data_IF_009563799215
#
_entry.id   IF_009563799215
#
_cell.length_a   1.000
_cell.length_b   1.000
_cell.length_c   1.000
_cell.angle_alpha   90.00
_cell.angle_beta   90.00
_cell.angle_gamma   90.00
#
_symmetry.space_group_name_H-M   'P 1'
#
loop_
_entity.id
_entity.type
_entity.pdbx_description
1 polymer ?
#
# COMPACT_ATOMS: atom_id res chain seq x y z
N UNK A 1 -5.59 -23.45 5.49
CA UNK A 1 -6.80 -22.44 6.15
C UNK A 1 -5.83 -21.66 7.15
N UNK A 2 -5.00 -22.24 8.09
CA UNK A 2 -3.79 -20.84 9.17
C UNK A 2 -3.16 -20.25 8.08
N UNK A 3 -2.52 -20.84 7.24
CA UNK A 3 -1.23 -20.02 6.83
C UNK A 3 -1.93 -19.18 6.14
N UNK A 4 -3.32 -19.42 5.14
CA UNK A 4 -3.78 -18.01 4.57
C UNK A 4 -4.26 -16.80 5.39
N UNK A 5 -4.88 -17.35 6.48
CA UNK A 5 -5.18 -16.19 7.42
C UNK A 5 -3.98 -15.68 8.43
N UNK A 6 -3.19 -16.18 8.26
CA UNK A 6 -2.05 -15.27 8.71
C UNK A 6 -1.35 -14.90 8.07
N UNK A 7 -1.06 -14.66 6.25
CA UNK A 7 -0.69 -13.54 5.49
C UNK A 7 -1.76 -13.09 5.37
N UNK A 8 -2.83 -13.26 4.93
CA UNK A 8 -4.21 -11.83 4.95
C UNK A 8 -3.68 -10.92 6.10
N UNK A 9 -3.72 -11.47 7.43
CA UNK A 9 -3.26 -10.91 9.06
C UNK A 9 -2.27 -10.04 8.32
N UNK A 10 -0.87 -10.53 8.44
CA UNK A 10 0.46 -9.91 7.99
C UNK A 10 0.42 -8.77 6.93
N UNK A 11 -0.19 -8.96 6.36
CA UNK A 11 -0.38 -8.10 5.14
C UNK A 11 -1.76 -6.81 5.17
N UNK A 12 -2.56 -7.10 5.82
CA UNK A 12 -3.35 -6.20 6.31
C UNK A 12 -2.91 -5.13 7.33
N UNK A 13 -1.90 -6.16 8.25
CA UNK A 13 -1.15 -5.05 9.70
C UNK A 13 -0.56 -4.46 8.93
N UNK A 14 0.70 -4.72 7.87
CA UNK A 14 1.41 -4.06 7.16
C UNK A 14 0.92 -2.97 6.29
N UNK A 15 -0.04 -3.15 5.51
CA UNK A 15 -1.48 -1.98 5.25
C UNK A 15 -2.01 -0.79 5.84
N UNK A 16 -2.34 -1.23 7.19
CA UNK A 16 -2.62 -0.33 7.84
C UNK A 16 -1.90 0.50 8.64
N UNK A 17 -0.07 0.01 9.12
CA UNK A 17 0.90 0.42 9.61
C UNK A 17 1.68 1.44 8.24
N UNK A 18 1.27 1.23 7.00
CA UNK A 18 1.75 2.13 6.20
C UNK A 18 1.57 3.63 5.96
N UNK A 19 0.69 4.16 6.31
CA UNK A 19 0.66 5.71 6.37
C UNK A 19 1.38 6.14 7.59
N UNK A 20 1.53 5.28 8.80
CA UNK A 20 1.99 5.56 9.98
C UNK A 20 3.53 5.63 9.76
N UNK A 21 4.10 4.80 9.41
CA UNK A 21 5.13 5.06 8.65
C UNK A 21 5.80 5.83 7.88
N UNK A 22 4.83 6.08 6.51
CA UNK A 22 5.08 7.25 6.09
C UNK A 22 5.02 8.59 6.16
N UNK A 23 4.24 8.97 6.80
CA UNK A 23 3.91 10.15 8.10
C UNK A 23 5.19 10.47 8.66
N UNK A 24 5.34 8.91 9.24
CA UNK A 24 7.47 9.19 10.12
C UNK A 24 8.15 9.53 8.77
N UNK A 25 8.21 9.17 7.85
CA UNK A 25 9.19 9.36 7.05
C UNK A 25 8.97 10.94 6.44
N UNK A 26 7.78 11.72 6.88
CA UNK A 26 8.02 12.45 5.91
C UNK A 26 8.32 13.91 7.06
N UNK A 27 7.79 13.64 8.01
CA UNK A 27 8.36 14.32 9.41
C UNK A 27 9.96 14.65 9.53
N UNK A 28 10.99 13.30 8.80
CA UNK A 28 12.22 12.99 8.79
C UNK A 28 12.38 14.50 7.77
N UNK A 29 12.22 14.30 6.55
CA UNK A 29 11.86 15.40 5.56
C UNK A 29 11.93 16.56 5.70
N UNK A 30 10.91 17.29 7.25
CA UNK A 30 10.54 17.95 7.63
C UNK A 30 11.27 19.06 8.66
N UNK A 31 11.84 18.15 9.32
CA UNK A 31 13.52 18.38 10.35
C UNK A 31 14.98 18.52 9.29
N UNK A 32 14.50 18.15 8.01
CA UNK A 32 15.61 18.39 7.06
C UNK A 32 16.70 17.19 7.02
N UNK A 33 16.34 15.90 7.61
CA UNK A 33 16.96 14.96 7.54
C UNK A 33 16.45 13.95 6.36
N UNK A 34 16.75 14.74 5.21
CA UNK A 34 16.62 13.46 3.80
C UNK A 34 17.33 12.73 3.95
N UNK A 35 18.80 12.05 4.33
CA UNK A 35 19.15 10.78 4.47
C UNK A 35 18.47 9.66 5.09
N UNK A 36 17.99 10.07 6.08
CA UNK A 36 16.80 9.56 6.45
C UNK A 36 15.42 9.10 6.21
N UNK A 37 14.97 10.12 5.91
CA UNK A 37 13.84 10.08 4.74
C UNK A 37 13.70 9.41 3.76
N UNK A 38 14.94 9.44 2.90
CA UNK A 38 15.23 8.77 1.43
C UNK A 38 15.11 6.96 2.32
N UNK A 39 16.08 6.85 3.26
CA UNK A 39 16.18 5.27 3.95
C UNK A 39 14.78 5.15 4.37
N UNK A 40 13.78 5.51 4.79
CA UNK A 40 12.85 5.52 5.60
C UNK A 40 12.14 4.80 4.61
N UNK A 41 11.86 5.87 2.95
CA UNK A 41 10.93 5.71 2.17
C UNK A 41 11.06 4.48 1.51
N UNK A 42 12.50 4.27 1.20
CA UNK A 42 12.90 2.72 0.39
C UNK A 42 12.82 1.50 1.40
N UNK A 43 12.61 1.47 2.58
CA UNK A 43 12.74 0.67 3.30
C UNK A 43 10.74 0.24 3.32
N UNK A 44 10.29 1.08 3.74
CA UNK A 44 8.45 0.96 3.65
C UNK A 44 8.07 0.68 2.40
N UNK A 45 8.33 0.95 1.19
CA UNK A 45 8.08 0.84 0.31
C UNK A 45 8.77 -0.89 -0.17
N UNK A 46 10.66 -0.84 0.07
CA UNK A 46 10.37 -2.70 -0.58
C UNK A 46 9.66 -3.72 0.61
N UNK A 47 9.47 -3.42 2.03
CA UNK A 47 8.58 -3.88 2.99
C UNK A 47 7.11 -4.38 2.13
N UNK A 48 6.52 -3.01 2.06
CA UNK A 48 5.12 -3.20 1.30
C UNK A 48 4.79 -4.06 0.09
N UNK A 49 6.03 -3.41 -1.19
CA UNK A 49 5.89 -4.65 -1.94
C UNK A 49 5.71 -5.51 -1.73
N UNK A 50 6.85 -6.53 -0.90
CA UNK A 50 7.42 -7.60 -0.82
C UNK A 50 5.83 -8.93 -0.03
N UNK A 51 5.41 -7.25 0.75
CA UNK A 51 4.02 -8.19 1.30
C UNK A 51 3.28 -8.13 0.28
N UNK A 52 2.64 -7.33 -0.79
CA UNK A 52 1.68 -7.43 -1.80
C UNK A 52 2.11 -8.73 -2.68
N UNK A 53 3.60 -8.86 -3.14
CA UNK A 53 3.51 -9.91 -3.70
C UNK A 53 3.50 -11.39 -3.37
N UNK A 54 3.45 -11.55 -2.07
CA UNK A 54 3.58 -12.50 -1.28
C UNK A 54 1.78 -12.89 -1.33
N UNK A 55 0.93 -11.85 -0.95
CA UNK A 55 -0.34 -11.86 -0.95
C UNK A 55 -0.62 -12.19 -2.61
N UNK A 56 -0.39 -11.76 -3.36
CA UNK A 56 -0.30 -11.56 -5.19
C UNK A 56 -0.32 -13.38 -5.45
N UNK A 57 0.62 -14.08 -4.95
CA UNK A 57 0.92 -15.08 -5.06
C UNK A 57 -0.19 -16.18 -4.00
N UNK A 58 -0.16 -16.08 -3.26
CA UNK A 58 -1.58 -16.60 -2.40
C UNK A 58 -2.71 -16.69 -3.19
N UNK A 59 -3.58 -15.23 -3.59
CA UNK A 59 -4.60 -14.89 -4.12
C UNK A 59 -4.43 -15.77 -5.76
N UNK A 60 -3.50 -16.00 -6.77
CA UNK A 60 -3.24 -16.62 -8.03
C UNK A 60 -3.70 -18.29 -7.34
N UNK A 61 -2.61 -18.75 -6.36
CA UNK A 61 -2.52 -20.17 -6.34
C UNK A 61 -4.24 -20.72 -5.25
N UNK A 62 -5.11 -19.96 -5.05
CA UNK A 62 -5.95 -19.63 -4.74
C UNK A 62 -6.95 -19.86 -5.58
N UNK A 63 -6.62 -19.29 -6.81
CA UNK A 63 -7.77 -19.25 -7.99
C UNK A 63 -8.03 -18.02 -8.44
N UNK A 64 -7.69 -16.83 -8.17
CA UNK A 64 -7.40 -15.31 -8.69
C UNK A 64 -8.14 -14.41 -7.82
N UNK A 65 -8.77 -12.80 -8.13
CA UNK A 65 -9.36 -12.12 -7.16
C UNK A 65 -10.39 -12.72 -6.94
N UNK A 66 -10.91 -12.74 -5.15
CA UNK A 66 -12.14 -13.01 -4.68
C UNK A 66 -11.85 -14.42 -4.58
N UNK A 67 -11.14 -15.46 -4.76
CA UNK A 67 -11.22 -16.68 -4.44
C UNK A 67 -11.16 -17.10 -2.52
N UNK A 68 -10.02 -16.61 -2.15
CA UNK A 68 -10.22 -15.93 -0.62
C UNK A 68 -11.49 -16.24 0.27
N UNK A 69 -12.40 -15.02 -0.15
CA UNK A 69 -13.81 -15.05 -0.27
C UNK A 69 -14.64 -15.51 -0.37
N UNK A 70 -14.39 -16.38 -1.50
CA UNK A 70 -15.20 -17.87 -2.00
C UNK A 70 -16.79 -18.02 -1.11
N UNK A 71 -16.40 -18.21 0.39
CA UNK A 71 -16.86 -19.01 1.23
C UNK A 71 -17.79 -17.69 2.43
N UNK A 72 -17.32 -16.89 1.88
CA UNK A 72 -18.00 -15.48 2.54
C UNK A 72 -19.61 -15.39 2.23
N UNK A 73 -20.74 -14.98 3.07
CA UNK A 73 -21.73 -14.63 2.74
C UNK A 73 -22.12 -13.59 1.93
N UNK A 74 -20.93 -12.53 2.05
CA UNK A 74 -20.71 -11.39 1.38
C UNK A 74 -20.35 -11.19 -0.41
N UNK A 75 -19.69 -12.18 -0.63
CA UNK A 75 -19.04 -12.47 -1.64
C UNK A 75 -19.71 -12.63 -3.01
N UNK A 76 -21.17 -12.79 -3.14
CA UNK A 76 -21.77 -12.44 -3.83
C UNK A 76 -22.28 -10.90 -4.31
N UNK A 77 -22.43 -10.38 -3.16
CA UNK A 77 -22.96 -8.73 -3.11
C UNK A 77 -22.22 -8.16 -3.85
N UNK A 78 -22.62 -7.01 -4.50
CA UNK A 78 -22.51 -5.85 -4.98
C UNK A 78 -21.48 -5.05 -4.66
N UNK A 79 -21.86 -5.11 -2.72
CA UNK A 79 -20.80 -3.64 -1.91
C UNK A 79 -19.38 -4.80 -1.93
N UNK A 80 -19.01 -6.13 -1.26
CA UNK A 80 -18.14 -6.29 -1.57
C UNK A 80 -17.20 -6.44 -2.94
N UNK A 81 -17.85 -7.10 -3.77
CA UNK A 81 -17.43 -6.81 -5.81
C UNK A 81 -16.52 -4.81 -5.48
N UNK A 82 -17.98 -4.24 -5.79
CA UNK A 82 -17.41 -2.86 -5.80
C UNK A 82 -15.88 -2.27 -5.25
N UNK A 83 -16.26 -2.86 -3.51
CA UNK A 83 -15.31 -2.20 -2.53
C UNK A 83 -13.64 -3.53 -2.89
N UNK A 84 -13.80 -4.57 -3.61
CA UNK A 84 -13.02 -5.48 -3.66
C UNK A 84 -12.07 -4.50 -4.89
N UNK A 85 -12.68 -4.28 -6.13
CA UNK A 85 -12.67 -3.84 -7.69
C UNK A 85 -11.77 -2.61 -7.17
N UNK A 86 -12.32 -1.84 -6.24
CA UNK A 86 -11.99 0.21 -5.98
C UNK A 86 -10.93 -0.15 -5.08
N UNK A 87 -10.28 -1.31 -4.51
CA UNK A 87 -9.37 -1.15 -3.24
C UNK A 87 -8.25 -1.73 -4.33
N UNK A 88 -8.23 -3.06 -5.44
CA UNK A 88 -7.23 -3.55 -5.96
C UNK A 88 -6.79 -2.09 -7.03
N UNK A 89 -7.63 -1.36 -7.30
CA UNK A 89 -7.45 -0.41 -8.31
C UNK A 89 -6.49 0.90 -8.23
N UNK A 90 -7.25 1.16 -6.70
CA UNK A 90 -6.59 2.21 -6.50
C UNK A 90 -5.04 1.86 -5.74
N UNK A 91 -4.62 0.72 -5.19
CA UNK A 91 -3.78 0.19 -4.59
C UNK A 91 -2.34 0.10 -5.77
N UNK A 92 -2.63 -0.30 -6.53
CA UNK A 92 -1.84 -0.59 -8.13
C UNK A 92 -1.75 1.06 -8.33
N UNK A 93 -2.24 1.75 -8.93
CA UNK A 93 -2.17 3.29 -9.02
C UNK A 93 -1.25 3.72 -7.91
N UNK A 94 -1.51 3.62 -6.19
CA UNK A 94 -0.40 3.99 -5.55
C UNK A 94 0.77 3.56 -5.60
N UNK A 95 1.17 2.14 -6.07
CA UNK A 95 2.16 1.66 -5.71
C UNK A 95 3.37 2.19 -7.17
N UNK A 96 2.30 1.89 -8.17
CA UNK A 96 3.70 2.70 -9.34
C UNK A 96 3.85 4.04 -9.40
N UNK A 97 2.45 5.22 -8.74
CA UNK A 97 3.29 6.68 -8.54
C UNK A 97 4.01 6.83 -7.49
N UNK A 98 3.91 5.38 -6.56
CA UNK A 98 5.35 5.53 -5.03
C UNK A 98 6.34 4.89 -5.89
N UNK A 99 6.85 3.91 -6.67
CA UNK A 99 8.03 3.30 -7.63
C UNK A 99 8.53 4.48 -8.40
N UNK A 100 7.69 5.44 -9.28
CA UNK A 100 8.17 6.22 -9.62
C UNK A 100 8.90 7.27 -9.36
N UNK A 101 8.33 7.83 -7.76
CA UNK A 101 8.59 8.92 -6.87
C UNK A 101 9.87 8.56 -6.25
N UNK A 102 9.76 7.47 -6.29
CA UNK A 102 11.47 6.59 -5.67
C UNK A 102 12.44 6.22 -6.09
N UNK A 103 12.10 6.13 -7.58
CA UNK A 103 13.16 6.10 -8.57
C UNK A 103 13.74 7.31 -8.76
N UNK A 104 12.69 7.93 -9.29
CA UNK A 104 13.05 9.55 -9.25
C UNK A 104 14.11 10.08 -8.55
N UNK A 105 13.78 10.13 -7.13
CA UNK A 105 13.68 10.73 -6.29
C UNK A 105 15.15 10.06 -5.58
N UNK A 106 15.57 9.08 -5.67
CA UNK A 106 16.89 8.13 -6.11
C UNK A 106 17.77 8.51 -6.72
N UNK A 107 17.45 8.69 -7.80
CA UNK A 107 18.24 9.32 -9.35
C UNK A 107 18.80 10.93 -8.95
N UNK A 108 17.84 11.52 -8.22
CA UNK A 108 17.90 13.19 -8.14
C UNK A 108 18.78 13.12 -6.70
N UNK A 109 18.74 12.49 -5.72
CA UNK A 109 19.07 13.15 -4.64
C UNK A 109 20.64 13.11 -4.83
N UNK A 110 21.07 14.27 -3.63
CA UNK A 110 22.33 15.06 -3.68
C UNK A 110 22.97 15.49 -5.46
N UNK A 111 22.38 15.80 -6.21
CA UNK A 111 22.19 16.10 -7.77
C UNK A 111 21.48 17.55 -7.70
N UNK A 112 20.42 17.98 -7.51
CA UNK A 112 19.40 18.68 -8.08
C UNK A 112 18.39 19.02 -7.13
N UNK A 113 18.86 19.07 -5.99
CA UNK A 113 17.85 19.00 -4.58
C UNK A 113 18.62 20.17 -4.27
N UNK A 114 17.75 21.37 -3.57
CA UNK A 114 16.30 21.79 -3.73
C UNK A 114 15.85 21.97 -5.78
N UNK A 115 15.00 21.81 -5.87
CA UNK A 115 14.96 22.39 -7.50
C UNK A 115 13.76 22.20 -7.66
N UNK A 116 13.17 22.95 -9.19
CA UNK A 116 11.91 22.21 -9.82
C UNK A 116 11.38 21.38 -9.28
N UNK A 117 11.60 20.04 -9.00
CA UNK A 117 11.05 18.59 -8.81
C UNK A 117 10.82 18.37 -7.21
N UNK A 118 10.94 19.57 -6.50
CA UNK A 118 10.86 19.22 -5.25
C UNK A 118 8.97 19.61 -4.62
N UNK A 119 8.07 20.59 -5.86
CA UNK A 119 6.82 20.69 -5.81
C UNK A 119 6.49 19.49 -6.24
N UNK A 120 6.53 19.02 -7.41
CA UNK A 120 6.01 17.76 -7.98
C UNK A 120 6.50 16.56 -6.87
N UNK A 121 7.32 16.21 -6.62
CA UNK A 121 7.39 15.39 -5.08
C UNK A 121 6.98 15.91 -4.05
N UNK A 122 6.31 16.71 -3.62
CA UNK A 122 5.62 17.24 -2.19
C UNK A 122 3.80 16.65 -2.97
N UNK A 123 3.82 17.54 -4.64
CA UNK A 123 2.13 16.75 -4.60
C UNK A 123 2.07 15.13 -5.03
N UNK A 124 3.07 14.21 -5.07
CA UNK A 124 2.86 13.33 -5.91
C UNK A 124 2.80 12.59 -4.15
N UNK A 125 3.78 12.80 -3.43
CA UNK A 125 3.73 12.08 -1.81
C UNK A 125 2.42 12.15 -1.11
N UNK A 126 1.82 13.70 -1.74
CA UNK A 126 0.24 13.77 -0.95
C UNK A 126 -0.76 12.25 -1.48
N UNK A 127 -0.28 12.68 -2.51
CA UNK A 127 -1.19 11.76 -3.46
C UNK A 127 -1.32 9.99 -2.84
N UNK A 128 0.26 9.42 -3.25
CA UNK A 128 0.44 8.32 -2.06
C UNK A 128 0.21 8.29 -1.10
N UNK A 129 0.02 9.21 -0.62
CA UNK A 129 -0.19 9.19 1.10
C UNK A 129 -2.08 8.87 1.24
N UNK A 130 -2.42 9.69 0.36
CA UNK A 130 -4.52 9.71 0.23
C UNK A 130 -4.34 8.35 -0.18
N UNK A 131 -3.66 7.81 -1.13
CA UNK A 131 -3.84 5.91 -1.75
C UNK A 131 -3.46 5.33 -0.61
N UNK A 132 -2.95 5.36 0.05
CA UNK A 132 -2.07 4.43 0.98
C UNK A 132 -3.57 4.56 2.30
N UNK A 133 -3.80 5.51 2.92
CA UNK A 133 -5.50 5.49 3.87
C UNK A 133 -6.65 4.97 3.42
N UNK A 134 -6.31 5.27 1.76
CA UNK A 134 -7.99 4.32 1.00
C UNK A 134 -7.73 3.08 1.02
N UNK A 135 -6.45 2.83 0.81
CA UNK A 135 -6.24 1.31 1.11
C UNK A 135 -6.16 0.41 2.07
N UNK A 136 -5.99 0.86 2.98
CA UNK A 136 -5.86 0.72 4.70
C UNK A 136 -6.90 0.48 5.16
N UNK A 137 -8.22 1.52 4.46
CA UNK A 137 -9.53 1.64 4.88
C UNK A 137 -10.03 0.20 4.50
N UNK A 138 -9.97 0.55 2.90
CA UNK A 138 -10.76 -0.85 1.69
C UNK A 138 -9.90 -2.26 2.29
N UNK A 139 -9.04 -1.96 2.56
CA UNK A 139 -8.30 -3.50 2.87
C UNK A 139 -8.90 -4.10 4.13
N UNK A 140 -9.05 -3.35 5.57
CA UNK A 140 -9.40 -3.71 6.23
C UNK A 140 -11.19 -4.40 5.89
N UNK A 141 -12.31 -3.77 5.29
CA UNK A 141 -13.15 -3.92 5.01
C UNK A 141 -13.08 -5.17 4.09
N UNK A 142 -12.33 -5.61 2.98
CA UNK A 142 -12.38 -6.74 2.26
C UNK A 142 -11.70 -7.70 3.11
N UNK A 143 -11.40 -7.38 4.35
CA UNK A 143 -10.88 -8.79 5.27
C UNK A 143 -11.77 -8.81 6.04
N UNK A 144 -12.62 -8.11 6.60
CA UNK A 144 -13.53 -8.46 7.54
C UNK A 144 -14.55 -9.07 6.85
N UNK A 145 -14.98 -8.66 5.55
CA UNK A 145 -16.03 -9.76 4.83
C UNK A 145 -15.52 -11.17 4.65
N UNK A 146 -14.62 -10.65 3.82
CA UNK A 146 -13.57 -12.52 3.17
C UNK A 146 -13.91 -13.41 4.70
N UNK A 147 -13.97 -12.85 6.25
CA UNK A 147 -13.85 -13.77 7.16
C UNK A 147 -15.07 -13.92 7.88
N UNK A 148 -16.55 -13.38 7.37
CA UNK A 148 -17.18 -12.75 8.22
C UNK A 148 -17.06 -12.97 9.12
N UNK A 149 -16.49 -11.65 9.78
CA UNK A 149 -16.01 -11.22 10.95
C UNK A 149 -17.11 -9.70 11.49
N UNK A 150 -17.93 -9.61 10.22
CA UNK A 150 -19.44 -8.64 10.55
C UNK A 150 -20.76 -9.53 9.98
#
# INVERSE_FOLDING_TARGET
MSATIIIMTLVLLLTLCAPFGVKYAVHLARIKDYPHHRKAQNIIFVVCILGVLLLEGLIQSSGGSGSLASQSKYYQTAFFKVTLISHIFVAVISYILWTLLIVISNVKFRKTLPGKFSALHKKMGYMIFGGLIYTAITALMVYIMSLNLI
#
